data_IF_156973159736
#
_entry.id   IF_156973159736
#
_cell.length_a   1.000
_cell.length_b   1.000
_cell.length_c   1.000
_cell.angle_alpha   90.00
_cell.angle_beta   90.00
_cell.angle_gamma   90.00
#
_symmetry.space_group_name_H-M   'P 1'
#
loop_
_entity.id
_entity.type
_entity.pdbx_description
1 polymer ?
#
# COMPACT_ATOMS: atom_id res chain seq x y z
N UNK A 1 74.75 -30.12 -6.51
CA UNK A 1 74.15 -29.09 -7.19
C UNK A 1 72.92 -29.68 -7.97
N UNK A 2 71.56 -29.21 -7.66
CA UNK A 2 70.53 -28.73 -8.43
C UNK A 2 69.35 -29.11 -7.01
N UNK A 3 68.34 -28.29 -6.29
CA UNK A 3 67.70 -28.44 -5.40
C UNK A 3 66.39 -29.14 -6.21
N UNK A 4 65.71 -30.05 -5.23
CA UNK A 4 64.19 -30.57 -5.69
C UNK A 4 63.13 -29.51 -5.34
N UNK A 5 62.17 -29.40 -6.46
CA UNK A 5 60.81 -28.35 -6.10
C UNK A 5 60.44 -29.34 -4.84
N UNK A 6 59.69 -28.06 -4.28
CA UNK A 6 59.20 -28.25 -3.18
C UNK A 6 57.85 -27.65 -3.81
N UNK A 7 56.70 -29.18 -3.68
CA UNK A 7 55.45 -28.70 -3.78
C UNK A 7 54.89 -28.09 -3.00
N UNK A 8 54.92 -27.06 -3.79
CA UNK A 8 53.46 -25.93 -3.27
C UNK A 8 51.76 -25.59 -3.34
N UNK A 9 51.65 -27.01 -2.19
CA UNK A 9 50.39 -26.30 -2.77
C UNK A 9 49.53 -25.38 -2.41
N UNK A 10 48.95 -24.57 -3.63
CA UNK A 10 48.20 -23.30 -2.96
C UNK A 10 46.66 -23.72 -2.81
N UNK A 11 46.52 -23.38 -1.36
CA UNK A 11 45.05 -23.35 -1.16
C UNK A 11 44.78 -22.30 -1.50
N UNK A 12 44.04 -22.28 -2.65
CA UNK A 12 42.92 -21.67 -3.40
C UNK A 12 42.01 -21.13 -2.11
N UNK A 13 41.80 -20.23 -1.31
CA UNK A 13 40.96 -19.96 -0.62
C UNK A 13 39.86 -19.03 -1.57
N UNK A 14 39.05 -20.32 -2.01
CA UNK A 14 37.69 -19.82 -2.28
C UNK A 14 36.92 -18.99 -1.40
N UNK A 15 37.21 -17.86 -1.18
CA UNK A 15 36.26 -16.85 -0.56
C UNK A 15 34.90 -16.99 -1.09
N UNK A 16 33.99 -18.13 -0.34
CA UNK A 16 32.77 -17.85 -0.34
C UNK A 16 32.25 -16.74 0.24
N UNK A 17 31.89 -15.98 -1.16
CA UNK A 17 31.27 -14.60 -0.81
C UNK A 17 30.17 -15.10 -0.11
N UNK A 18 29.75 -15.45 0.94
CA UNK A 18 28.23 -15.34 1.77
C UNK A 18 27.67 -14.10 0.96
N UNK A 19 27.00 -14.43 0.22
CA UNK A 19 26.20 -13.44 -0.23
C UNK A 19 25.18 -13.64 0.69
N UNK A 20 24.85 -13.00 1.71
CA UNK A 20 23.65 -12.93 2.54
C UNK A 20 23.03 -11.84 1.42
N UNK A 21 21.94 -13.05 1.04
CA UNK A 21 20.61 -12.36 0.73
C UNK A 21 19.92 -11.63 1.07
N UNK A 22 20.49 -9.99 1.03
CA UNK A 22 19.75 -9.16 1.12
C UNK A 22 18.34 -9.88 0.91
N UNK A 23 17.48 -9.57 2.24
CA UNK A 23 15.92 -9.75 1.81
C UNK A 23 15.26 -8.57 1.28
N UNK A 24 14.71 -9.33 0.06
CA UNK A 24 13.93 -8.53 -0.72
C UNK A 24 13.12 -6.89 -0.06
N UNK A 25 13.60 -6.03 -0.33
CA UNK A 25 13.06 -4.47 0.56
C UNK A 25 11.27 -5.11 0.50
N UNK A 26 11.39 -5.19 1.75
CA UNK A 26 9.50 -5.00 1.97
C UNK A 26 8.77 -3.46 1.83
N UNK A 27 8.63 -3.51 0.60
CA UNK A 27 8.59 -2.58 -0.56
C UNK A 27 7.04 -1.64 -0.75
N UNK A 28 6.17 -2.09 0.24
CA UNK A 28 4.98 -1.94 0.09
C UNK A 28 5.24 -0.03 0.99
N UNK A 29 4.46 0.70 0.51
CA UNK A 29 4.23 2.37 1.19
C UNK A 29 2.50 1.96 1.27
N UNK A 30 2.59 2.84 2.40
CA UNK A 30 0.81 3.49 2.33
C UNK A 30 1.16 5.30 2.68
N UNK A 31 0.43 5.19 1.98
CA UNK A 31 0.74 6.88 1.32
C UNK A 31 -0.71 8.09 1.66
N UNK A 32 -1.11 9.01 2.08
CA UNK A 32 -1.93 10.08 1.83
C UNK A 32 -1.76 10.66 1.88
N UNK A 33 -2.97 12.15 2.19
CA UNK A 33 -2.81 13.80 2.32
C UNK A 33 -4.25 14.09 2.74
N UNK A 34 -3.79 14.60 3.89
CA UNK A 34 -4.87 15.41 4.83
C UNK A 34 -5.25 16.87 4.41
N UNK A 35 -4.06 17.48 4.03
CA UNK A 35 -4.47 18.98 3.79
C UNK A 35 -3.43 19.57 2.76
N UNK A 36 -3.31 20.72 2.30
CA UNK A 36 -2.18 21.24 1.39
C UNK A 36 -1.47 21.76 2.68
N UNK A 37 0.40 21.66 2.19
CA UNK A 37 1.07 20.75 1.91
C UNK A 37 1.33 19.40 2.06
N UNK A 38 0.59 18.66 3.24
CA UNK A 38 1.00 17.46 4.13
C UNK A 38 0.89 16.70 3.13
N UNK A 39 1.53 15.61 3.19
CA UNK A 39 1.67 14.23 2.92
C UNK A 39 2.18 13.04 3.53
N UNK A 40 2.03 12.49 3.98
CA UNK A 40 2.31 11.38 4.84
C UNK A 40 2.38 10.10 4.72
N UNK A 41 3.71 9.77 4.60
CA UNK A 41 4.05 7.81 3.68
C UNK A 41 4.35 6.62 5.10
N UNK A 42 4.02 5.80 4.76
CA UNK A 42 4.78 4.99 6.04
C UNK A 42 4.68 3.81 5.41
N UNK A 43 6.21 3.10 5.96
CA UNK A 43 6.16 1.64 5.19
C UNK A 43 7.14 0.78 6.28
N UNK A 44 7.58 -0.10 6.20
CA UNK A 44 8.24 -1.18 7.03
C UNK A 44 9.40 -1.59 6.50
N UNK A 45 10.23 -1.55 7.59
CA UNK A 45 11.99 -1.86 7.36
C UNK A 45 12.32 -3.22 7.12
N UNK A 46 13.45 -3.39 6.99
CA UNK A 46 13.45 -4.96 6.95
C UNK A 46 13.46 -5.65 8.78
N UNK A 47 13.68 -4.78 9.40
CA UNK A 47 14.17 -5.59 11.17
C UNK A 47 12.40 -5.58 11.79
N UNK A 48 11.47 -5.05 10.51
CA UNK A 48 9.99 -5.00 10.75
C UNK A 48 9.29 -3.94 11.78
N UNK A 49 9.96 -2.86 11.94
CA UNK A 49 9.77 -1.59 12.29
C UNK A 49 9.13 -0.84 11.81
N UNK A 50 8.37 -0.15 11.86
CA UNK A 50 7.07 0.77 11.05
C UNK A 50 7.81 2.07 11.23
N UNK A 51 8.77 2.88 9.64
CA UNK A 51 8.60 4.06 9.64
C UNK A 51 7.42 4.99 9.02
N UNK A 52 7.50 6.23 9.04
CA UNK A 52 7.21 7.40 8.72
C UNK A 52 7.83 8.50 8.41
N UNK A 53 7.66 9.15 7.10
CA UNK A 53 7.81 10.45 6.31
C UNK A 53 6.82 11.14 6.33
N UNK A 54 7.17 12.85 6.42
CA UNK A 54 6.28 13.27 5.61
C UNK A 54 6.52 14.72 5.29
N UNK A 55 5.80 15.40 4.36
CA UNK A 55 6.28 16.50 3.48
C UNK A 55 5.14 18.14 4.63
N UNK A 56 6.23 18.82 4.70
CA UNK A 56 5.13 20.37 5.14
C UNK A 56 5.27 21.32 4.40
N UNK A 57 5.82 20.64 3.12
CA UNK A 57 5.88 21.92 1.89
C UNK A 57 7.09 22.75 2.05
N UNK A 58 7.26 23.59 0.81
CA UNK A 58 8.04 25.11 1.47
C UNK A 58 7.71 25.96 2.36
N UNK A 59 8.83 26.24 2.64
CA UNK A 59 10.29 25.80 2.39
C UNK A 59 10.68 24.35 3.61
N UNK A 60 10.33 24.42 4.35
CA UNK A 60 10.27 23.42 5.45
C UNK A 60 10.67 22.11 4.77
N UNK A 61 9.75 21.59 3.65
CA UNK A 61 10.17 20.06 3.07
C UNK A 61 10.06 18.92 3.67
N UNK A 62 9.98 17.85 3.42
CA UNK A 62 10.24 16.60 3.76
C UNK A 62 10.91 16.48 5.33
N UNK A 63 10.57 15.94 6.20
CA UNK A 63 10.48 14.82 7.76
C UNK A 63 10.87 13.81 7.98
N UNK A 64 11.17 13.24 8.93
CA UNK A 64 12.40 14.01 9.09
C UNK A 64 13.52 14.12 7.92
N UNK A 65 14.40 14.43 8.83
CA UNK A 65 15.67 14.68 7.53
C UNK A 65 16.81 14.73 8.09
N UNK A 66 18.04 13.86 8.05
CA UNK A 66 18.01 12.89 7.68
C UNK A 66 16.99 11.73 8.13
N UNK A 67 16.75 10.28 7.15
CA UNK A 67 15.84 9.44 8.09
C UNK A 67 14.14 9.67 8.02
N UNK A 68 13.84 8.93 9.05
CA UNK A 68 12.10 8.47 8.97
C UNK A 68 12.31 8.71 10.77
N UNK A 69 10.49 9.11 10.91
CA UNK A 69 10.44 8.78 11.97
C UNK A 69 9.52 7.58 12.53
N UNK A 70 10.03 7.08 13.47
CA UNK A 70 9.64 5.83 14.36
C UNK A 70 8.50 5.81 15.14
N UNK A 71 7.80 4.98 13.92
CA UNK A 71 6.29 4.67 14.65
C UNK A 71 6.45 3.96 15.95
N UNK A 72 7.27 3.23 16.16
CA UNK A 72 7.31 2.12 17.49
C UNK A 72 6.02 0.89 17.13
N UNK A 73 6.56 -0.08 17.22
CA UNK A 73 6.25 -1.18 16.81
C UNK A 73 6.73 -2.10 15.72
N UNK A 74 6.23 -3.40 15.66
CA UNK A 74 6.66 -4.51 14.27
C UNK A 74 5.39 -4.68 13.95
N UNK A 75 5.30 -4.66 12.49
CA UNK A 75 4.41 -4.92 11.17
C UNK A 75 4.78 -6.65 10.95
N UNK A 76 3.82 -7.03 11.17
CA UNK A 76 3.66 -8.40 9.98
C UNK A 76 3.39 -7.97 9.05
N UNK A 77 2.22 -7.49 8.79
CA UNK A 77 1.89 -7.19 7.34
C UNK A 77 1.65 -5.79 7.41
N UNK A 78 1.52 -5.09 5.94
CA UNK A 78 2.09 -3.64 5.62
C UNK A 78 0.96 -2.96 6.55
N UNK A 79 1.45 -1.54 6.82
CA UNK A 79 0.80 -0.72 7.67
C UNK A 79 -0.56 -0.14 6.25
N UNK A 80 -1.36 0.34 7.35
CA UNK A 80 -2.58 0.93 5.95
C UNK A 80 -3.06 2.41 6.79
N UNK A 81 -3.46 3.49 5.94
CA UNK A 81 -3.43 4.74 6.72
C UNK A 81 -4.91 5.54 5.88
N UNK A 82 -5.45 6.22 6.69
CA UNK A 82 -6.79 7.33 6.36
C UNK A 82 -6.50 8.32 6.63
N UNK A 83 -7.10 9.15 6.43
CA UNK A 83 -7.78 10.63 7.11
C UNK A 83 -9.23 10.96 6.32
N UNK A 84 -9.85 11.02 7.57
CA UNK A 84 -11.13 12.21 7.52
C UNK A 84 -11.32 13.57 7.84
N UNK A 85 -9.99 14.24 7.60
CA UNK A 85 -9.86 15.54 7.85
C UNK A 85 -8.93 16.36 8.19
N UNK A 86 -8.38 17.23 7.83
CA UNK A 86 -7.74 17.95 7.86
C UNK A 86 -6.89 18.10 10.00
N UNK A 87 -5.63 17.82 9.62
CA UNK A 87 -5.01 17.62 11.03
C UNK A 87 -5.36 16.28 11.91
N UNK A 88 -5.74 15.40 11.06
CA UNK A 88 -6.21 14.11 11.06
C UNK A 88 -5.58 12.67 10.70
N UNK A 89 -4.96 11.93 11.10
CA UNK A 89 -4.11 11.12 10.55
C UNK A 89 -4.59 9.66 11.37
N UNK A 90 -4.95 8.34 10.79
CA UNK A 90 -4.99 6.93 11.57
C UNK A 90 -4.56 6.16 10.39
N UNK A 91 -3.29 5.46 10.97
CA UNK A 91 -2.96 4.39 10.91
C UNK A 91 -3.44 3.16 11.60
N UNK A 92 -2.76 2.14 11.02
CA UNK A 92 -3.38 0.86 11.44
C UNK A 92 -2.10 -0.07 11.05
N UNK A 93 -1.74 -1.29 11.53
CA UNK A 93 -0.93 -2.33 11.09
C UNK A 93 -1.63 -3.75 11.90
N UNK A 94 -0.76 -4.60 10.90
CA UNK A 94 -1.02 -5.98 11.88
C UNK A 94 0.20 -6.28 12.32
N UNK A 95 -0.02 -7.20 13.61
CA UNK A 95 1.37 -7.22 14.12
C UNK A 95 1.79 -8.87 14.33
N UNK A 96 2.80 -9.37 14.91
CA UNK A 96 3.10 -10.62 14.62
C UNK A 96 2.14 -11.41 15.16
N UNK A 97 1.77 -11.41 16.33
CA UNK A 97 0.35 -11.83 17.07
C UNK A 97 -0.93 -11.25 15.98
N UNK A 98 -0.83 -11.26 14.54
CA UNK A 98 -2.12 -11.35 13.88
C UNK A 98 -3.12 -10.59 14.07
N UNK A 99 -3.04 -9.38 15.25
CA UNK A 99 -4.04 -8.54 15.71
C UNK A 99 -3.77 -7.10 15.06
N UNK A 100 -4.94 -6.50 14.67
CA UNK A 100 -4.92 -4.86 14.20
C UNK A 100 -4.51 -4.24 15.79
N UNK A 101 -3.82 -3.21 15.08
CA UNK A 101 -3.26 -2.11 16.02
C UNK A 101 -3.67 -0.65 15.55
N UNK A 102 -4.07 0.28 16.60
CA UNK A 102 -4.41 1.71 15.71
C UNK A 102 -3.50 2.60 16.46
N UNK A 103 -2.83 3.58 15.45
CA UNK A 103 -2.25 4.85 16.35
C UNK A 103 -2.88 5.88 15.80
N UNK A 104 -3.32 7.47 16.03
CA UNK A 104 -3.73 8.63 15.45
C UNK A 104 -2.71 9.37 15.71
N UNK A 105 -3.17 10.66 14.66
CA UNK A 105 -2.39 12.06 14.81
C UNK A 105 -3.42 12.77 15.32
N UNK A 106 -3.72 13.64 16.20
CA UNK A 106 -4.61 14.46 16.65
C UNK A 106 -4.75 15.89 16.36
N UNK A 107 -3.55 16.45 15.78
CA UNK A 107 -3.20 17.16 15.11
C UNK A 107 -2.13 17.99 15.67
N UNK A 108 -1.63 17.46 17.12
CA UNK A 108 -0.69 17.73 18.28
C UNK A 108 -0.03 16.59 18.40
N UNK A 109 -0.22 15.61 18.34
CA UNK A 109 0.35 14.12 18.73
C UNK A 109 0.41 12.91 18.44
N UNK A 110 0.87 11.89 18.44
CA UNK A 110 0.92 10.74 18.22
C UNK A 110 -0.29 9.81 19.39
N UNK A 111 -1.14 9.33 19.34
CA UNK A 111 -2.49 8.75 20.63
C UNK A 111 -2.23 7.22 20.01
N UNK A 112 -2.32 6.45 21.31
CA UNK A 112 -1.93 6.60 22.28
C UNK A 112 -0.67 6.90 22.37
N UNK A 113 -0.56 7.72 23.23
CA UNK A 113 1.56 8.33 23.14
C UNK A 113 2.15 7.10 23.68
N UNK A 114 3.38 7.52 23.15
CA UNK A 114 4.57 6.40 23.58
C UNK A 114 4.43 5.57 22.89
N UNK A 115 5.00 4.52 23.02
CA UNK A 115 5.16 3.29 22.32
C UNK A 115 3.99 2.66 21.91
N UNK A 116 2.94 2.75 22.23
CA UNK A 116 1.79 2.00 21.83
C UNK A 116 1.02 2.07 20.91
N UNK A 117 0.39 1.01 20.63
CA UNK A 117 -0.47 1.39 19.60
C UNK A 117 -1.63 0.59 20.39
N UNK A 118 -3.21 1.16 20.18
CA UNK A 118 -4.58 0.58 20.39
C UNK A 118 -4.14 -0.29 20.24
N UNK A 119 -4.67 -1.67 20.84
CA UNK A 119 -5.02 -3.16 20.22
C UNK A 119 -6.43 -3.50 19.99
N UNK A 120 -6.78 -3.49 18.83
CA UNK A 120 -8.38 -3.80 18.60
C UNK A 120 -8.64 -5.40 18.28
N UNK A 121 -7.47 -6.18 18.82
CA UNK A 121 -7.95 -7.69 18.41
C UNK A 121 -7.53 -8.26 17.12
N UNK A 122 -8.37 -9.25 16.85
CA UNK A 122 -8.56 -9.84 15.07
C UNK A 122 -7.47 -11.12 15.25
N UNK A 123 -7.69 -11.59 13.89
CA UNK A 123 -6.46 -12.59 14.31
C UNK A 123 -6.04 -13.09 12.07
N UNK A 124 -5.83 -11.76 11.73
CA UNK A 124 -5.42 -11.16 10.37
C UNK A 124 -4.45 -12.13 9.94
N UNK A 125 -4.68 -12.45 8.22
CA UNK A 125 -3.52 -13.40 7.22
C UNK A 125 -2.84 -12.05 5.52
N UNK A 126 -3.19 -11.06 6.36
CA UNK A 126 -3.31 -9.89 5.08
C UNK A 126 -3.09 -8.62 5.90
N UNK A 127 -2.94 -7.67 4.96
CA UNK A 127 -2.70 -6.47 5.21
C UNK A 127 -3.99 -5.84 5.55
N UNK A 128 -4.82 -4.71 5.59
CA UNK A 128 -5.88 -4.08 6.01
C UNK A 128 -6.11 -3.17 5.15
N UNK A 129 -7.54 -2.91 4.94
CA UNK A 129 -8.31 -2.03 4.05
C UNK A 129 -8.95 -1.03 5.05
N UNK A 130 -8.82 0.19 4.75
CA UNK A 130 -8.76 1.34 5.55
C UNK A 130 -9.91 2.18 4.97
N UNK A 131 -10.68 2.68 4.74
CA UNK A 131 -11.86 3.67 4.49
C UNK A 131 -12.52 4.56 5.13
N UNK A 132 -12.32 5.97 4.85
CA UNK A 132 -13.47 6.99 5.39
C UNK A 132 -14.40 7.85 4.43
N UNK A 133 -15.47 7.83 4.90
CA UNK A 133 -17.01 8.51 4.14
C UNK A 133 -17.17 9.55 4.62
N UNK A 134 -17.16 9.45 5.78
CA UNK A 134 -17.16 11.28 6.52
C UNK A 134 -16.29 11.47 7.57
N UNK A 135 -16.24 12.09 7.75
CA UNK A 135 -15.88 13.09 9.02
C UNK A 135 -15.84 12.49 10.52
N UNK A 136 -14.72 12.12 10.94
CA UNK A 136 -14.83 11.09 12.31
C UNK A 136 -15.71 10.06 11.78
N UNK A 137 -15.39 9.40 11.01
CA UNK A 137 -15.82 7.87 10.58
C UNK A 137 -15.07 7.08 9.48
N UNK A 138 -14.69 6.29 9.96
CA UNK A 138 -13.61 5.56 8.68
C UNK A 138 -14.34 3.83 9.50
N UNK A 139 -13.57 2.54 8.46
CA UNK A 139 -14.40 1.58 8.24
C UNK A 139 -12.95 0.38 8.25
N UNK A 140 -12.39 -0.31 8.71
CA UNK A 140 -11.42 -1.10 8.55
C UNK A 140 -11.60 -3.13 8.27
N UNK A 141 -11.24 -3.07 7.17
CA UNK A 141 -11.72 -4.31 7.01
C UNK A 141 -10.23 -5.31 6.80
N UNK A 142 -10.41 -6.62 7.53
CA UNK A 142 -9.10 -7.09 7.29
C UNK A 142 -8.83 -9.02 6.63
N UNK A 143 -8.27 -10.58 5.96
CA UNK A 143 -8.71 -11.23 6.06
C UNK A 143 -8.23 -12.09 7.03
N UNK A 144 -9.23 -13.19 8.01
CA UNK A 144 -8.56 -13.55 8.65
C UNK A 144 -7.84 -15.12 8.50
N UNK A 145 -7.26 -15.60 9.55
CA UNK A 145 -6.65 -16.78 9.04
C UNK A 145 -7.35 -17.74 8.76
N UNK A 146 -9.03 -17.40 8.29
CA UNK A 146 -9.74 -18.64 8.00
C UNK A 146 -10.24 -17.94 6.53
N UNK A 147 -9.41 -17.42 5.59
CA UNK A 147 -10.14 -16.88 4.82
C UNK A 147 -11.47 -15.87 4.64
N UNK A 148 -12.12 -15.54 5.34
CA UNK A 148 -13.40 -14.59 5.58
C UNK A 148 -12.58 -13.13 5.88
N UNK A 149 -13.47 -12.39 5.33
CA UNK A 149 -13.25 -11.09 5.66
C UNK A 149 -13.69 -10.68 7.19
N UNK A 150 -13.08 -9.87 7.67
CA UNK A 150 -13.79 -8.97 9.05
C UNK A 150 -13.70 -7.52 9.10
N UNK A 151 -14.83 -7.17 9.56
CA UNK A 151 -15.25 -5.63 9.95
C UNK A 151 -14.93 -5.41 11.13
N UNK A 152 -14.19 -4.12 11.00
CA UNK A 152 -14.94 -3.06 12.79
C UNK A 152 -14.62 -1.58 12.02
N UNK A 153 -15.34 -0.65 12.84
CA UNK A 153 -15.64 0.49 11.76
C UNK A 153 -15.52 1.54 13.48
N UNK A 154 -14.69 2.85 13.25
CA UNK A 154 -14.90 3.98 14.31
C UNK A 154 -16.30 4.60 14.14
N UNK A 155 -17.24 4.45 14.67
CA UNK A 155 -18.32 5.55 14.56
C UNK A 155 -18.75 6.94 14.73
N UNK A 156 -17.26 7.57 15.36
CA UNK A 156 -17.32 8.85 15.73
C UNK A 156 -17.18 9.01 17.04
N UNK A 157 -17.85 7.70 18.01
CA UNK A 157 -18.17 8.12 19.16
C UNK A 157 -17.68 6.60 20.04
N UNK A 158 -17.54 5.67 18.94
CA UNK A 158 -17.05 4.53 19.53
C UNK A 158 -16.58 3.23 18.68
N UNK A 159 -15.92 1.84 19.11
CA UNK A 159 -15.10 0.97 18.00
C UNK A 159 -16.67 -0.02 17.93
N UNK A 160 -17.11 -0.27 16.53
CA UNK A 160 -17.95 -1.19 16.50
C UNK A 160 -17.24 -2.39 15.45
N UNK A 161 -18.05 -3.45 15.97
CA UNK A 161 -18.68 -3.98 17.20
C UNK A 161 -18.62 -3.45 18.23
N UNK A 162 -17.29 -3.70 18.66
CA UNK A 162 -16.56 -3.28 20.04
C UNK A 162 -15.26 -3.01 19.68
N UNK A 163 -14.42 -2.72 20.54
CA UNK A 163 -12.85 -2.48 20.48
C UNK A 163 -12.13 -3.75 20.39
N UNK A 164 -12.47 -4.94 21.33
CA UNK A 164 -11.87 -6.33 20.74
C UNK A 164 -12.81 -7.25 20.46
N UNK A 165 -13.46 -6.68 19.44
CA UNK A 165 -14.52 -7.82 18.58
C UNK A 165 -14.37 -7.10 17.29
N UNK A 166 -14.84 -8.02 16.16
CA UNK A 166 -14.94 -7.85 14.80
C UNK A 166 -16.23 -8.90 14.07
N UNK A 167 -16.84 -7.83 13.03
CA UNK A 167 -17.97 -8.47 12.26
C UNK A 167 -17.42 -8.89 11.72
N UNK A 168 -17.43 -10.49 11.51
CA UNK A 168 -17.54 -11.25 10.41
C UNK A 168 -18.36 -11.26 9.40
N UNK A 169 -17.73 -11.06 8.57
CA UNK A 169 -18.82 -10.94 6.74
C UNK A 169 -18.35 -11.72 5.59
N UNK A 170 -17.73 -13.10 6.50
CA UNK A 170 -18.18 -14.52 5.67
C UNK A 170 -17.20 -14.58 4.24
N UNK A 171 -17.28 -15.56 3.19
CA UNK A 171 -16.40 -15.42 2.12
C UNK A 171 -15.40 -16.05 2.24
N UNK A 172 -14.88 -16.41 1.24
CA UNK A 172 -13.63 -17.16 1.54
C UNK A 172 -12.65 -16.65 0.42
N UNK A 173 -11.32 -15.50 0.56
CA UNK A 173 -10.64 -14.87 -0.05
C UNK A 173 -9.33 -15.30 -0.12
N UNK A 174 -8.51 -15.43 -1.50
CA UNK A 174 -7.46 -15.20 -1.36
C UNK A 174 -6.49 -13.84 -1.16
N UNK A 175 -7.02 -12.69 -1.94
CA UNK A 175 -6.44 -11.62 -2.00
C UNK A 175 -6.79 -10.36 -0.41
N UNK A 176 -5.83 -9.69 0.00
CA UNK A 176 -6.53 -9.16 0.64
C UNK A 176 -7.08 -8.07 0.56
N UNK A 177 -8.56 -7.48 1.39
CA UNK A 177 -9.51 -6.84 0.75
C UNK A 177 -8.92 -5.58 0.60
N UNK A 178 -9.43 -4.76 -0.95
CA UNK A 178 -9.92 -3.39 -1.25
C UNK A 178 -11.20 -2.97 -0.38
N UNK A 179 -11.31 -1.74 -0.28
CA UNK A 179 -12.39 -1.12 -0.29
C UNK A 179 -12.61 0.56 -0.37
N UNK A 180 -13.60 0.61 -1.08
CA UNK A 180 -13.63 2.41 -1.52
C UNK A 180 -14.81 3.03 -0.74
N UNK A 181 -15.09 4.41 -0.82
CA UNK A 181 -16.33 5.16 -0.85
C UNK A 181 -16.30 6.10 -1.83
N UNK A 182 -17.37 6.11 -2.57
CA UNK A 182 -17.92 7.17 -3.35
C UNK A 182 -18.76 8.11 -3.06
N UNK A 183 -19.29 8.44 -1.41
CA UNK A 183 -20.11 8.99 -0.96
C UNK A 183 -20.59 9.04 0.78
N UNK A 184 -21.27 9.74 1.54
CA UNK A 184 -21.49 9.07 2.98
C UNK A 184 -22.18 8.13 2.90
N UNK A 185 -22.32 7.18 4.03
CA UNK A 185 -22.93 6.17 4.33
C UNK A 185 -22.67 5.16 3.20
N UNK A 186 -21.82 4.79 2.35
CA UNK A 186 -21.40 4.01 1.54
C UNK A 186 -19.92 3.42 1.65
N UNK A 187 -20.24 2.30 2.04
CA UNK A 187 -18.59 1.65 1.63
C UNK A 187 -19.07 0.46 0.64
N UNK A 188 -17.86 0.47 -0.15
CA UNK A 188 -17.78 -1.43 -0.93
C UNK A 188 -16.93 -1.93 -1.13
N UNK A 189 -16.36 -3.28 -1.03
CA UNK A 189 -15.56 -4.09 -0.31
C UNK A 189 -15.37 -5.29 -1.29
N UNK A 190 -14.06 -5.27 -1.91
CA UNK A 190 -13.72 -6.39 -2.70
C UNK A 190 -13.05 -7.20 -2.54
N UNK A 191 -12.54 -8.62 -2.98
CA UNK A 191 -11.71 -9.61 -2.70
C UNK A 191 -11.64 -10.48 -3.71
N UNK A 192 -10.73 -11.28 -3.82
CA UNK A 192 -10.34 -12.21 -4.90
C UNK A 192 -10.81 -13.78 -4.31
N UNK A 193 -11.85 -14.29 -4.84
CA UNK A 193 -12.24 -15.34 -4.37
C UNK A 193 -11.40 -16.68 -4.63
N UNK A 194 -11.05 -17.54 -2.99
CA UNK A 194 -9.81 -18.24 -3.04
C UNK A 194 -10.21 -19.38 -3.70
N UNK A 195 -11.96 -20.03 -4.35
CA UNK A 195 -11.80 -21.25 -4.90
C UNK A 195 -11.76 -20.95 -6.72
N UNK A 196 -12.56 -19.49 -6.80
CA UNK A 196 -12.81 -19.34 -8.32
C UNK A 196 -11.86 -18.62 -9.00
N UNK A 197 -11.30 -17.83 -8.03
CA UNK A 197 -9.99 -16.51 -9.03
C UNK A 197 -10.88 -15.73 -8.98
N UNK A 198 -12.53 -15.43 -9.01
CA UNK A 198 -13.38 -13.74 -9.47
C UNK A 198 -13.38 -13.03 -8.35
N UNK A 199 -13.62 -11.78 -8.79
CA UNK A 199 -13.62 -10.92 -7.92
C UNK A 199 -15.17 -10.85 -7.27
N UNK A 200 -15.33 -10.77 -6.18
CA UNK A 200 -16.53 -11.16 -4.97
C UNK A 200 -16.64 -9.57 -4.66
N UNK A 201 -18.01 -8.67 -4.10
CA UNK A 201 -18.31 -7.89 -3.89
C UNK A 201 -19.39 -7.69 -2.69
N UNK A 202 -19.31 -7.16 -1.58
CA UNK A 202 -20.13 -6.59 -0.76
C UNK A 202 -19.99 -4.68 -0.27
N UNK A 203 -21.16 -4.37 -0.06
CA UNK A 203 -21.52 -2.84 0.12
C UNK A 203 -22.15 -2.55 1.22
N UNK A 204 -22.43 -1.73 2.31
CA UNK A 204 -22.93 -0.91 2.71
C UNK A 204 -23.66 -0.02 2.24
N UNK A 205 -24.85 0.12 2.55
CA UNK A 205 -25.75 1.25 2.03
C UNK A 205 -26.80 2.37 3.13
N UNK A 206 -25.91 2.54 4.08
CA UNK A 206 -26.61 3.27 5.14
C UNK A 206 -27.51 2.55 6.40
N UNK A 207 -27.89 0.92 6.06
CA UNK A 207 -28.45 0.77 7.11
C UNK A 207 -28.19 -0.92 7.22
N UNK A 208 -27.64 -1.36 6.13
CA UNK A 208 -27.52 -2.93 6.05
C UNK A 208 -26.34 -3.41 4.91
N UNK A 209 -25.60 -4.67 5.36
CA UNK A 209 -24.56 -5.36 4.44
C UNK A 209 -25.59 -5.84 2.97
N UNK A 210 -25.48 -5.63 1.85
CA UNK A 210 -25.68 -6.24 0.51
C UNK A 210 -24.61 -6.83 -0.24
N UNK A 211 -24.74 -8.08 -0.23
CA UNK A 211 -25.75 -9.11 0.02
C UNK A 211 -25.97 -9.44 1.70
N UNK A 212 -27.13 -9.78 2.13
CA UNK A 212 -27.17 -9.73 3.67
C UNK A 212 -26.15 -11.04 4.23
N UNK A 213 -26.09 -11.03 5.64
CA UNK A 213 -25.06 -12.29 6.26
C UNK A 213 -23.77 -12.43 5.73
N UNK A 214 -23.23 -13.31 5.51
CA UNK A 214 -22.19 -13.77 5.09
C UNK A 214 -21.72 -13.40 3.52
N UNK A 215 -23.18 -13.64 3.00
CA UNK A 215 -23.02 -13.80 1.46
C UNK A 215 -22.40 -12.87 0.73
N UNK A 216 -21.92 -13.18 -0.38
CA UNK A 216 -21.57 -11.93 -1.18
C UNK A 216 -21.42 -11.92 -2.97
N UNK A 217 -21.56 -10.69 -3.89
CA UNK A 217 -21.99 -10.74 -4.95
C UNK A 217 -21.05 -11.67 -5.57
N UNK A 218 -20.97 -12.31 -6.95
CA UNK A 218 -19.68 -12.19 -7.66
C UNK A 218 -19.61 -11.20 -8.95
N UNK A 219 -18.99 -10.46 -8.84
CA UNK A 219 -18.47 -9.82 -10.10
C UNK A 219 -17.68 -10.21 -11.40
N UNK A 220 -17.21 -11.90 -11.36
CA UNK A 220 -16.75 -12.53 -12.42
C UNK A 220 -15.44 -12.28 -12.99
N UNK A 221 -15.00 -12.28 -13.89
CA UNK A 221 -13.65 -12.21 -14.29
C UNK A 221 -13.10 -13.28 -14.06
N UNK A 222 -11.38 -13.32 -13.96
CA UNK A 222 -10.62 -14.05 -13.58
C UNK A 222 -10.28 -15.32 -14.16
N UNK A 223 -9.76 -16.25 -13.67
CA UNK A 223 -8.21 -16.34 -12.13
C UNK A 223 -7.60 -14.93 -11.81
N UNK A 224 -7.87 -14.63 -11.42
CA UNK A 224 -6.93 -13.08 -10.72
C UNK A 224 -6.17 -13.52 -9.49
N UNK A 225 -4.96 -12.75 -9.49
CA UNK A 225 -3.32 -12.39 -9.15
C UNK A 225 -3.66 -11.34 -7.86
N UNK A 226 -2.73 -11.84 -7.09
CA UNK A 226 -2.71 -10.70 -5.63
C UNK A 226 -3.49 -10.30 -5.60
N UNK A 227 -3.19 -8.78 -5.20
CA UNK A 227 -4.65 -8.22 -4.74
C UNK A 227 -5.01 -7.57 -5.95
N UNK A 228 -6.40 -7.01 -5.01
CA UNK A 228 -6.94 -5.77 -6.05
C UNK A 228 -6.66 -4.31 -6.29
N UNK A 229 -6.96 -3.32 -6.43
CA UNK A 229 -7.04 -2.16 -6.50
C UNK A 229 -8.83 -1.35 -6.94
N UNK A 230 -9.03 -0.15 -5.92
CA UNK A 230 -10.31 0.29 -6.40
C UNK A 230 -10.02 1.17 -5.60
N UNK A 231 -10.49 2.39 -6.93
CA UNK A 231 -10.92 3.59 -6.27
C UNK A 231 -11.89 4.64 -6.62
N UNK A 232 -12.72 5.60 -6.24
CA UNK A 232 -14.05 6.67 -6.90
C UNK A 232 -12.99 8.09 -7.29
N UNK A 233 -13.70 8.41 -8.39
CA UNK A 233 -13.85 10.07 -8.86
C UNK A 233 -15.27 10.42 -7.96
N UNK A 234 -15.75 10.14 -7.63
CA UNK A 234 -17.07 10.40 -7.18
C UNK A 234 -18.49 9.80 -6.90
N UNK A 235 -19.61 10.55 -6.94
CA UNK A 235 -20.47 9.76 -6.17
C UNK A 235 -21.24 9.00 -7.74
N UNK A 236 -21.90 7.77 -7.42
CA UNK A 236 -22.60 6.82 -7.97
C UNK A 236 -21.42 6.38 -9.05
N UNK A 237 -19.67 5.90 -9.11
CA UNK A 237 -18.72 5.76 -9.26
C UNK A 237 -17.79 5.25 -8.70
N UNK A 238 -16.89 3.86 -8.96
CA UNK A 238 -15.53 3.32 -8.85
C UNK A 238 -15.17 2.54 -9.81
N UNK A 239 -14.33 1.66 -9.60
CA UNK A 239 -13.45 1.55 -10.86
C UNK A 239 -12.63 0.11 -10.07
N UNK A 240 -12.55 -0.84 -10.23
CA UNK A 240 -11.84 -1.92 -9.74
C UNK A 240 -10.98 -2.49 -10.73
N UNK A 241 -9.59 -2.85 -10.51
CA UNK A 241 -8.37 -3.12 -11.12
C UNK A 241 -7.64 -4.98 -10.64
N UNK A 242 -7.67 -5.51 -11.76
CA UNK A 242 -7.26 -7.15 -11.19
C UNK A 242 -6.34 -7.20 -12.28
N UNK A 243 -4.94 -8.00 -11.81
CA UNK A 243 -4.12 -8.29 -12.62
C UNK A 243 -4.76 -10.33 -12.89
N UNK A 244 -4.67 -10.30 -14.12
CA UNK A 244 -4.88 -12.36 -14.40
C UNK A 244 -3.65 -12.61 -14.43
N UNK A 245 -3.58 -14.03 -14.78
CA UNK A 245 -2.49 -15.03 -14.74
C UNK A 245 -1.67 -14.95 -15.67
N UNK A 246 -2.25 -14.40 -16.43
CA UNK A 246 -1.06 -13.64 -17.60
C UNK A 246 -0.43 -12.15 -17.80
N UNK A 247 -0.50 -12.15 -16.78
CA UNK A 247 -0.36 -10.40 -16.12
C UNK A 247 -1.36 -9.55 -16.82
N UNK A 248 -1.89 -9.37 -17.35
CA UNK A 248 -2.57 -8.53 -18.00
C UNK A 248 -3.55 -7.88 -17.02
N UNK A 249 -3.76 -6.28 -16.94
CA UNK A 249 -4.16 -5.86 -16.28
C UNK A 249 -5.95 -5.95 -16.80
N UNK A 250 -7.17 -6.06 -15.86
CA UNK A 250 -8.17 -6.43 -16.29
C UNK A 250 -8.86 -4.96 -15.77
N UNK A 251 -9.60 -4.27 -16.09
CA UNK A 251 -11.20 -3.31 -15.94
C UNK A 251 -12.20 -3.74 -15.67
N UNK A 252 -12.99 -3.78 -14.32
CA UNK A 252 -14.34 -3.28 -14.26
C UNK A 252 -14.81 -1.68 -13.73
N UNK A 253 -16.13 -1.45 -14.23
CA UNK A 253 -16.74 -0.42 -13.42
C UNK A 253 -18.31 -0.08 -12.94
N UNK A 254 -18.08 0.84 -12.17
CA UNK A 254 -19.78 0.71 -11.62
C UNK A 254 -19.72 2.09 -11.69
N UNK A 255 -20.80 2.55 -13.27
CA UNK A 255 -21.20 3.67 -13.89
C UNK A 255 -22.11 5.18 -13.22
N UNK A 256 -22.94 3.78 -11.78
CA UNK A 256 -23.74 4.94 -11.22
C UNK A 256 -25.43 3.76 -11.53
N UNK A 257 -25.49 2.90 -12.36
CA UNK A 257 -26.94 1.97 -12.63
C UNK A 257 -26.15 0.27 -13.33
N UNK A 258 -24.98 0.55 -13.44
CA UNK A 258 -24.56 -0.92 -14.03
C UNK A 258 -22.87 -1.08 -13.78
N UNK A 259 -22.84 -2.47 -13.84
CA UNK A 259 -21.63 -2.93 -14.17
C UNK A 259 -21.01 -2.79 -15.61
N UNK A 260 -20.37 -2.53 -16.07
CA UNK A 260 -19.84 -2.30 -17.60
C UNK A 260 -18.58 -3.32 -17.79
N UNK A 261 -19.25 -4.54 -17.77
CA UNK A 261 -18.42 -5.52 -17.84
C UNK A 261 -16.76 -5.36 -18.05
N UNK A 262 -16.21 -7.00 -17.37
CA UNK A 262 -14.51 -6.29 -17.77
C UNK A 262 -13.68 -6.29 -18.82
N UNK A 263 -13.66 -5.35 -18.83
CA UNK A 263 -11.95 -5.03 -20.42
C UNK A 263 -10.53 -5.27 -19.84
N UNK A 264 -9.75 -5.75 -21.01
CA UNK A 264 -8.51 -6.03 -20.95
C UNK A 264 -7.88 -4.61 -21.46
N UNK A 265 -6.94 -4.27 -20.38
CA UNK A 265 -5.84 -2.89 -20.66
C UNK A 265 -4.48 -3.50 -20.71
N UNK A 266 -3.82 -4.69 -21.21
CA UNK A 266 -2.58 -4.80 -21.28
C UNK A 266 -1.67 -5.35 -20.11
N UNK A 267 -0.21 -4.90 -20.15
CA UNK A 267 0.57 -4.92 -18.75
C UNK A 267 0.88 -6.22 -18.87
N UNK A 268 1.87 -6.24 -17.23
CA UNK A 268 2.68 -7.09 -17.49
C UNK A 268 2.69 -7.33 -15.67
N UNK A 269 1.91 -7.30 -14.76
CA UNK A 269 1.63 -7.51 -13.48
C UNK A 269 1.84 -8.64 -12.82
N UNK A 270 2.12 -8.93 -11.63
CA UNK A 270 1.86 -10.00 -10.88
C UNK A 270 0.95 -9.64 -9.33
N UNK A 271 0.27 -8.67 -9.38
CA UNK A 271 -0.81 -7.66 -8.58
C UNK A 271 -1.44 -6.46 -9.53
N UNK A 272 -2.57 -5.79 -9.31
CA UNK A 272 -3.18 -4.65 -9.41
C UNK A 272 -2.06 -3.66 -8.93
N UNK A 273 -2.07 -2.57 -9.88
CA UNK A 273 -0.98 -1.27 -9.84
C UNK A 273 -1.68 -0.53 -8.94
N UNK A 274 -1.15 0.40 -8.86
CA UNK A 274 -1.94 2.02 -7.94
C UNK A 274 -2.15 2.25 -8.94
N UNK A 275 -3.55 3.20 -8.31
CA UNK A 275 -4.51 3.84 -9.29
C UNK A 275 -5.30 5.42 -8.49
N UNK A 276 -4.96 6.54 -9.29
CA UNK A 276 -5.87 7.33 -8.56
C UNK A 276 -7.14 8.30 -9.24
N UNK A 277 -7.36 8.55 -8.77
CA UNK A 277 -8.51 9.49 -9.60
C UNK A 277 -8.48 11.22 -8.76
N UNK A 278 -8.22 11.97 -9.93
CA UNK A 278 -8.21 13.32 -9.93
C UNK A 278 -9.74 13.58 -9.42
N UNK A 279 -9.82 13.82 -10.41
CA UNK A 279 -11.06 14.07 -10.82
C UNK A 279 -12.14 13.15 -11.91
N UNK A 280 -13.34 13.62 -12.39
CA UNK A 280 -14.41 13.03 -13.09
C UNK A 280 -13.55 12.94 -14.56
N UNK A 281 -13.47 11.45 -14.95
CA UNK A 281 -13.06 11.24 -16.25
C UNK A 281 -11.25 11.65 -16.16
N UNK A 282 -10.73 11.37 -15.12
CA UNK A 282 -8.79 11.70 -14.62
C UNK A 282 -8.45 10.84 -13.96
N UNK A 283 -7.70 9.78 -14.21
CA UNK A 283 -7.11 8.65 -13.65
C UNK A 283 -5.60 8.45 -14.62
N UNK A 284 -5.14 8.18 -12.67
CA UNK A 284 -3.46 7.99 -13.36
C UNK A 284 -3.20 6.58 -12.86
N UNK A 285 -2.62 5.79 -13.40
CA UNK A 285 -2.57 4.50 -13.08
C UNK A 285 -0.66 4.27 -13.19
N UNK A 286 -0.29 4.09 -12.26
CA UNK A 286 1.22 3.37 -12.15
C UNK A 286 1.58 2.33 -11.22
N UNK A 287 2.48 1.66 -12.27
CA UNK A 287 2.66 -0.02 -11.41
C UNK A 287 3.97 -0.65 -11.91
N UNK A 288 4.41 -1.53 -10.76
CA UNK A 288 5.20 -2.15 -11.49
C UNK A 288 5.24 -3.44 -12.51
N UNK A 289 5.86 -3.41 -13.56
CA UNK A 289 5.75 -4.52 -14.66
C UNK A 289 6.64 -5.82 -14.11
N UNK A 290 6.22 -6.47 -13.16
CA UNK A 290 6.85 -7.61 -12.34
C UNK A 290 6.14 -9.20 -12.87
N UNK A 291 5.29 -9.05 -13.82
CA UNK A 291 4.89 -10.78 -14.23
C UNK A 291 5.47 -10.86 -14.86
N UNK A 292 4.96 -12.30 -15.71
CA UNK A 292 5.52 -12.68 -17.03
C UNK A 292 6.21 -11.76 -18.02
N UNK A 293 7.73 -12.01 -18.56
CA UNK A 293 8.18 -10.82 -19.37
C UNK A 293 8.47 -10.10 -18.84
N UNK A 294 7.99 -9.27 -17.66
CA UNK A 294 7.83 -8.03 -17.22
C UNK A 294 9.49 -7.20 -17.14
N UNK A 295 9.19 -6.32 -17.42
CA UNK A 295 10.82 -5.82 -17.43
C UNK A 295 11.63 -5.28 -15.89
N UNK A 296 10.39 -5.51 -14.95
CA UNK A 296 10.84 -5.09 -13.35
C UNK A 296 10.73 -3.25 -13.66
N UNK A 297 10.28 -3.02 -14.54
CA UNK A 297 9.91 -0.79 -14.52
C UNK A 297 8.58 -0.61 -14.20
N UNK A 298 8.73 0.39 -13.48
CA UNK A 298 7.37 1.30 -13.24
C UNK A 298 7.23 1.68 -14.68
N UNK A 299 5.45 1.69 -15.22
CA UNK A 299 4.76 1.84 -16.40
C UNK A 299 4.04 2.35 -15.49
N UNK A 300 3.09 3.58 -16.26
CA UNK A 300 2.05 4.74 -16.45
C UNK A 300 0.99 4.32 -17.74
N UNK A 301 -0.47 4.56 -17.34
CA UNK A 301 -1.46 4.77 -18.24
C UNK A 301 -2.02 5.59 -17.42
N UNK A 302 -2.94 6.57 -18.28
CA UNK A 302 -3.36 7.77 -17.95
C UNK A 302 -5.21 7.40 -18.80
N UNK A 303 -6.07 7.53 -17.81
CA UNK A 303 -7.79 8.28 -18.65
C UNK A 303 -7.89 9.30 -18.28
N UNK A 304 -7.82 10.43 -19.86
CA UNK A 304 -8.71 11.96 -19.75
C UNK A 304 -9.41 11.71 -20.69
N UNK A 305 -10.39 12.47 -21.21
CA UNK A 305 -11.65 13.09 -21.71
C UNK A 305 -11.92 12.38 -22.42
N UNK A 306 -12.65 10.98 -22.17
CA UNK A 306 -12.97 9.75 -22.88
C UNK A 306 -11.77 8.76 -23.33
N UNK A 307 -10.74 8.98 -23.11
CA UNK A 307 -9.96 7.99 -23.54
C UNK A 307 -8.83 7.68 -22.75
N UNK A 308 -8.41 6.47 -23.01
CA UNK A 308 -6.92 6.11 -22.26
C UNK A 308 -5.76 6.22 -22.98
N UNK A 309 -4.36 6.71 -22.31
CA UNK A 309 -3.53 7.23 -22.68
C UNK A 309 -2.08 6.39 -22.52
N UNK A 310 -1.60 6.00 -23.43
CA UNK A 310 -1.34 5.77 -24.51
C UNK A 310 -2.45 5.25 -25.38
N UNK A 311 -2.86 3.98 -24.79
CA UNK A 311 -4.01 3.44 -25.90
C UNK A 311 -5.02 2.70 -24.71
N UNK A 312 -5.54 2.00 -24.96
CA UNK A 312 -6.29 0.75 -23.74
C UNK A 312 -5.53 -0.54 -23.63
N UNK A 313 -4.84 -0.91 -24.18
CA UNK A 313 -3.78 -1.98 -23.78
C UNK A 313 -2.55 -1.42 -23.83
N UNK A 314 -1.95 -0.37 -24.52
CA UNK A 314 -0.65 -0.06 -24.14
C UNK A 314 -0.20 0.74 -22.93
N UNK A 315 0.97 0.95 -22.36
CA UNK A 315 1.67 1.46 -21.78
C UNK A 315 3.16 2.57 -21.63
N UNK A 316 3.14 3.29 -21.22
CA UNK A 316 4.10 4.23 -21.17
C UNK A 316 5.41 3.49 -20.11
N UNK A 317 6.57 3.41 -20.05
CA UNK A 317 7.61 2.99 -19.90
C UNK A 317 8.21 4.57 -18.73
N UNK A 318 8.22 4.46 -16.96
CA UNK A 318 8.64 4.80 -16.61
C UNK A 318 9.82 4.78 -16.03
N UNK A 319 10.74 3.70 -16.16
CA UNK A 319 12.04 3.02 -16.00
C UNK A 319 11.45 3.67 -14.31
N UNK A 320 13.04 3.54 -13.90
CA UNK A 320 13.71 2.88 -12.34
C UNK A 320 13.96 1.73 -12.30
N UNK A 321 14.13 1.54 -10.80
CA UNK A 321 14.94 -0.17 -9.94
C UNK A 321 14.03 -0.15 -9.23
N UNK A 322 12.84 -0.59 -9.15
CA UNK A 322 12.23 -0.79 -7.79
C UNK A 322 11.85 -2.05 -7.28
N UNK A 323 11.54 -2.48 -6.32
CA UNK A 323 11.28 -3.66 -5.45
C UNK A 323 10.32 -3.95 -5.20
N UNK A 324 9.18 -3.06 -5.49
CA UNK A 324 7.86 -4.01 -5.71
C UNK A 324 6.48 -2.55 -6.05
N UNK A 325 5.60 -2.73 -5.86
CA UNK A 325 4.71 -1.33 -6.27
C UNK A 325 4.56 -0.34 -5.82
N UNK A 326 4.53 0.82 -6.59
CA UNK A 326 4.26 2.03 -6.22
C UNK A 326 3.24 2.84 -4.83
N UNK A 327 3.53 3.40 -4.08
CA UNK A 327 2.24 4.28 -3.75
C UNK A 327 1.85 5.67 -4.46
N UNK A 328 0.55 6.23 -4.69
CA UNK A 328 -0.03 7.12 -5.44
C UNK A 328 -0.26 8.18 -4.21
N UNK A 329 0.03 9.22 -4.49
CA UNK A 329 -0.76 10.36 -3.16
C UNK A 329 -1.39 11.58 -4.57
N UNK A 330 -2.47 12.24 -4.85
CA UNK A 330 -3.16 13.33 -4.84
C UNK A 330 -2.75 14.06 -4.12
N UNK A 331 -2.55 15.72 -4.06
CA UNK A 331 -2.54 16.32 -3.23
C UNK A 331 -3.31 17.84 -3.85
N UNK A 332 -4.65 17.70 -3.44
CA UNK A 332 -5.94 18.17 -4.00
C UNK A 332 -5.15 19.58 -3.74
N UNK A 333 -4.68 20.15 -3.06
CA UNK A 333 -4.30 21.48 -3.00
C UNK A 333 -3.45 22.06 -3.81
N UNK A 334 -2.65 21.69 -4.20
CA UNK A 334 -1.28 21.91 -5.49
C UNK A 334 -1.35 20.99 -6.65
N UNK A 335 -2.60 20.51 -6.55
CA UNK A 335 -2.82 19.72 -8.03
C UNK A 335 -1.71 18.84 -8.48
N UNK A 336 -0.78 18.27 -7.49
CA UNK A 336 0.34 17.58 -7.69
C UNK A 336 -0.07 15.85 -7.41
N UNK A 337 0.41 15.32 -8.47
CA UNK A 337 0.57 13.79 -8.07
C UNK A 337 1.52 13.05 -7.66
N UNK A 338 2.11 12.56 -6.19
CA UNK A 338 3.02 11.97 -6.08
C UNK A 338 3.25 10.25 -6.42
N UNK A 339 4.26 10.12 -6.71
CA UNK A 339 4.46 8.39 -7.03
C UNK A 339 5.83 7.98 -6.19
N UNK A 340 5.74 7.40 -5.35
CA UNK A 340 6.63 6.81 -4.57
C UNK A 340 6.81 5.27 -4.87
N UNK A 341 8.26 5.07 -4.52
CA UNK A 341 8.63 3.81 -4.44
C UNK A 341 9.97 2.90 -3.92
N UNK A 342 10.15 2.17 -3.41
CA UNK A 342 11.42 1.68 -2.80
C UNK A 342 12.38 0.96 -3.95
N UNK A 343 13.30 1.46 -3.73
CA UNK A 343 14.10 1.13 -5.01
C UNK A 343 15.09 -0.41 -4.53
N UNK A 344 15.41 -1.10 -5.66
CA UNK A 344 16.13 -2.54 -4.80
C UNK A 344 17.33 -2.38 -4.29
N UNK A 345 18.34 -0.90 -4.35
CA UNK A 345 18.85 -0.74 -2.88
C UNK A 345 18.43 -0.52 -1.49
N UNK A 346 16.57 -0.20 -1.53
CA UNK A 346 16.30 0.12 -0.43
C UNK A 346 16.37 1.64 -0.55
N UNK A 347 16.73 2.72 -0.96
CA UNK A 347 16.26 3.64 -1.04
C UNK A 347 14.86 4.53 -1.32
N UNK A 348 14.09 4.48 -0.52
CA UNK A 348 12.39 5.07 -1.05
C UNK A 348 12.93 6.89 -2.09
N UNK A 349 12.08 6.16 -2.88
CA UNK A 349 12.31 7.11 -4.46
C UNK A 349 11.19 7.97 -4.39
N UNK A 350 11.18 9.02 -4.70
CA UNK A 350 10.33 10.23 -5.27
C UNK A 350 9.93 10.76 -6.20
N UNK A 351 8.97 10.77 -7.59
CA UNK A 351 8.55 11.74 -8.75
C UNK A 351 7.58 11.98 -8.47
N UNK A 352 7.12 13.54 -9.09
CA UNK A 352 5.99 14.43 -9.03
C UNK A 352 5.44 14.89 -10.06
N UNK A 353 4.08 14.61 -10.50
CA UNK A 353 3.32 14.91 -12.11
C UNK A 353 3.16 16.56 -11.23
N UNK A 354 3.67 17.75 -11.59
CA UNK A 354 3.48 19.21 -10.91
C UNK A 354 2.27 19.69 -11.72
N UNK A 355 2.05 19.18 -12.77
CA UNK A 355 0.35 19.65 -13.28
C UNK A 355 1.03 19.99 -14.99
N UNK A 356 2.26 20.53 -14.60
CA UNK A 356 2.98 20.29 -16.72
C UNK A 356 3.99 18.93 -16.82
N UNK A 357 4.59 19.24 -15.87
CA UNK A 357 5.69 18.07 -16.31
C UNK A 357 5.97 17.04 -14.92
N UNK A 358 6.49 15.72 -15.32
CA UNK A 358 6.93 15.28 -14.32
C UNK A 358 8.55 15.54 -13.94
N UNK A 359 8.67 15.55 -12.18
CA UNK A 359 9.84 16.32 -11.41
C UNK A 359 10.27 15.36 -10.82
N UNK A 360 11.92 14.93 -10.82
CA UNK A 360 12.66 15.63 -12.15
C UNK A 360 12.38 15.49 -13.23
N UNK A 361 12.85 16.81 -14.24
CA UNK A 361 12.52 16.49 -15.35
C UNK A 361 13.13 15.23 -16.15
N UNK A 362 13.52 13.81 -15.59
CA UNK A 362 14.14 12.83 -16.40
C UNK A 362 13.29 11.74 -15.76
N UNK A 363 13.81 10.55 -16.61
CA UNK A 363 13.44 9.55 -16.41
C UNK A 363 14.14 9.16 -14.77
N UNK A 364 14.50 10.15 -13.85
CA UNK A 364 14.88 10.68 -12.36
C UNK A 364 14.05 10.32 -11.58
N UNK A 365 14.56 10.05 -10.69
CA UNK A 365 13.64 10.07 -8.86
C UNK A 365 14.36 10.94 -8.07
N UNK A 366 13.64 11.61 -6.77
CA UNK A 366 14.65 12.28 -5.68
C UNK A 366 14.57 10.97 -4.74
N UNK A 367 16.03 11.36 -3.67
CA UNK A 367 16.01 10.35 -2.92
C UNK A 367 15.66 10.66 -1.81
N UNK A 368 14.39 9.81 -0.72
CA UNK A 368 14.04 11.02 0.55
C UNK A 368 14.52 9.98 1.87
N UNK A 369 15.12 8.57 1.72
CA UNK A 369 15.90 7.88 2.28
C UNK A 369 16.02 6.72 2.22
N UNK A 370 17.30 6.05 2.90
CA UNK A 370 17.57 4.73 3.17
C UNK A 370 16.59 3.89 4.36
N UNK A 371 15.69 3.27 3.39
CA UNK A 371 14.55 2.02 4.45
C UNK A 371 14.68 1.03 5.01
N UNK A 372 16.27 0.64 4.51
CA UNK A 372 16.72 -0.50 5.37
C UNK A 372 17.47 -0.39 6.58
N UNK A 373 18.14 0.93 6.57
CA UNK A 373 18.54 1.54 8.03
C UNK A 373 17.68 3.10 8.21
N UNK A 374 16.37 3.39 8.52
CA UNK A 374 15.29 4.13 8.61
C UNK A 374 16.02 5.06 10.09
N UNK A 375 16.72 4.54 10.60
CA UNK A 375 16.90 5.45 12.25
C UNK A 375 18.34 5.54 12.09
N UNK A 376 19.17 5.93 11.42
CA UNK A 376 20.97 6.52 10.97
C UNK A 376 21.18 7.23 12.43
N UNK A 377 20.26 7.45 13.57
CA UNK A 377 20.72 8.26 14.61
C UNK A 377 20.78 7.74 16.04
N UNK A 378 20.19 6.39 15.66
CA UNK A 378 20.13 5.07 16.96
C UNK A 378 21.51 4.10 17.18
N UNK A 379 22.78 4.79 16.23
CA UNK A 379 23.54 4.35 16.26
C UNK A 379 24.53 5.53 17.47
N UNK A 380 24.39 5.40 18.82
CA UNK A 380 24.91 5.28 20.38
C UNK A 380 23.94 5.11 21.22
N UNK A 381 23.58 4.18 21.74
CA UNK A 381 23.45 3.90 23.37
C UNK A 381 23.59 1.90 23.28
N UNK A 382 24.70 1.70 22.59
CA UNK A 382 24.86 -0.01 23.76
C UNK A 382 25.84 0.18 24.62
N UNK A 383 25.36 0.90 25.48
CA UNK A 383 25.44 0.34 26.81
C UNK A 383 24.72 -1.44 27.48
N UNK A 384 25.56 -2.40 27.23
CA UNK A 384 25.22 -3.07 27.79
C UNK A 384 25.90 -3.54 28.64
N UNK A 385 25.25 -2.85 29.81
CA UNK A 385 25.72 -3.35 31.08
C UNK A 385 25.38 -4.56 31.54
N UNK A 386 26.41 -5.46 31.32
CA UNK A 386 26.61 -6.44 31.82
C UNK A 386 26.28 -6.51 33.61
N UNK A 387 25.67 -7.36 33.95
CA UNK A 387 25.52 -7.96 35.50
C UNK A 387 25.23 -8.88 35.53
N UNK A 388 26.23 -10.11 35.19
CA UNK A 388 25.74 -11.23 35.99
C UNK A 388 26.08 -10.87 37.50
N UNK A 389 25.13 -10.64 37.99
CA UNK A 389 24.91 -11.13 39.71
C UNK A 389 23.92 -12.02 39.91
#
# INVERSE_FOLDING_TARGET
MSPSPKTAITFLLLATKITTALSTPNSHIAATSWGSPRIDIFGIAPDKSIWHKYDLGSPQGWRPNPGFEDMLGTAFYYPSVVSWGQNRLDYFHVGKERAAHHKFWDGSQWLPEGKYSERLEGNFSSGLSVTSWSPNRFDIVGRSSTNTYLHKAWTGASWYPSITEWLDLGGNFSSAPASVSWGPNRLDIFGIDAETGSVKHKYWHGDSWVPTGKEWEDLGGGPFLGDITVSSWGPGRFDIWAADQTGELNHLFWDGAAYQGWEKMGGKFKTAPSVVHWDIEKIDIVGLFDGEDGDGKYHSKSYGGGSWSPSAVDWYDKGGDFAGQPALVINKGTNFLYVFGVANDGVLKLQIWDGSAWQPKSDGYWDLGDTQNPYPSKSSNQWAVQLDL
#
